data_IF_656260793579
#
_entry.id   IF_656260793579
#
_cell.length_a   1.000
_cell.length_b   1.000
_cell.length_c   1.000
_cell.angle_alpha   90.00
_cell.angle_beta   90.00
_cell.angle_gamma   90.00
#
_symmetry.space_group_name_H-M   'P 1'
#
loop_
_entity.id
_entity.type
_entity.pdbx_description
1 polymer ?
#
# COMPACT_ATOMS: atom_id res chain seq x y z
N UNK A 1 -20.25 12.11 -68.18
CA UNK A 1 -19.14 11.72 -66.91
C UNK A 1 -19.93 12.43 -66.10
N UNK A 2 -20.49 11.90 -65.02
CA UNK A 2 -20.88 12.31 -63.97
C UNK A 2 -20.42 11.53 -62.47
N UNK A 3 -19.49 12.93 -62.18
CA UNK A 3 -18.99 12.39 -60.84
C UNK A 3 -19.70 12.12 -59.49
N UNK A 4 -20.59 11.44 -58.59
CA UNK A 4 -21.18 11.75 -57.75
C UNK A 4 -20.20 11.41 -56.41
N UNK A 5 -19.79 12.17 -55.81
CA UNK A 5 -19.17 12.80 -54.19
C UNK A 5 -19.83 11.98 -53.72
N UNK A 6 -19.43 10.90 -52.84
CA UNK A 6 -20.38 10.81 -51.64
C UNK A 6 -19.79 10.96 -50.54
N UNK A 7 -20.65 12.06 -49.69
CA UNK A 7 -20.39 12.84 -48.39
C UNK A 7 -20.68 11.58 -47.40
N UNK A 8 -19.36 10.91 -46.48
CA UNK A 8 -20.00 10.44 -45.18
C UNK A 8 -20.05 11.33 -44.21
N UNK A 9 -21.58 11.16 -43.26
CA UNK A 9 -21.55 11.91 -42.55
C UNK A 9 -21.52 11.32 -41.16
N UNK A 10 -20.60 11.84 -41.12
CA UNK A 10 -19.88 11.66 -39.17
C UNK A 10 -20.82 12.03 -38.06
N UNK A 11 -21.94 11.47 -37.21
CA UNK A 11 -22.16 11.65 -35.92
C UNK A 11 -21.33 12.41 -35.40
N UNK A 12 -21.54 13.76 -34.55
CA UNK A 12 -20.65 14.36 -33.33
C UNK A 12 -21.32 12.89 -32.37
N UNK A 13 -19.72 12.62 -31.49
CA UNK A 13 -19.61 12.04 -30.41
C UNK A 13 -20.43 13.19 -29.66
N UNK A 14 -21.06 12.33 -28.98
CA UNK A 14 -22.05 13.00 -27.84
C UNK A 14 -21.06 13.53 -26.44
N UNK A 15 -20.29 14.32 -26.07
CA UNK A 15 -19.70 14.78 -24.65
C UNK A 15 -20.52 14.28 -23.76
N UNK A 16 -20.81 13.02 -22.74
CA UNK A 16 -21.00 13.35 -21.72
C UNK A 16 -20.57 14.38 -20.67
N UNK A 17 -21.91 15.18 -20.62
CA UNK A 17 -21.32 16.30 -19.32
C UNK A 17 -21.22 15.27 -18.25
N UNK A 18 -20.08 15.10 -17.50
CA UNK A 18 -19.92 14.86 -16.42
C UNK A 18 -20.62 15.73 -15.55
N UNK A 19 -22.03 15.47 -14.71
CA UNK A 19 -22.21 16.28 -13.57
C UNK A 19 -21.43 16.73 -12.46
N UNK A 20 -20.78 17.76 -12.41
CA UNK A 20 -19.97 17.73 -11.06
C UNK A 20 -20.34 17.33 -9.70
N UNK A 21 -19.89 17.07 -9.21
CA UNK A 21 -19.94 15.83 -8.04
C UNK A 21 -20.21 17.17 -6.64
N UNK A 22 -20.30 17.64 -5.81
CA UNK A 22 -19.94 18.84 -4.80
C UNK A 22 -19.00 17.75 -4.16
N UNK A 23 -18.12 18.81 -3.71
CA UNK A 23 -17.05 18.08 -2.90
C UNK A 23 -18.09 18.02 -1.31
N UNK A 24 -17.83 17.17 -0.82
CA UNK A 24 -18.04 17.11 0.84
C UNK A 24 -16.80 17.55 1.47
N UNK A 25 -17.11 18.35 2.98
CA UNK A 25 -16.86 18.82 3.54
C UNK A 25 -16.48 18.05 5.24
N UNK A 26 -15.03 17.51 5.17
CA UNK A 26 -15.40 16.21 6.16
C UNK A 26 -13.48 15.42 6.13
N UNK A 27 -13.46 15.04 7.42
CA UNK A 27 -11.99 14.66 7.77
C UNK A 27 -11.88 13.18 7.39
N UNK A 28 -10.89 12.39 6.94
CA UNK A 28 -10.94 11.26 6.76
C UNK A 28 -11.55 10.47 8.21
N UNK A 29 -12.26 9.31 7.72
CA UNK A 29 -12.52 8.53 8.49
C UNK A 29 -11.43 6.82 8.53
N UNK A 30 -12.13 6.17 9.90
CA UNK A 30 -10.76 4.91 9.62
C UNK A 30 -11.24 3.51 8.90
N UNK A 31 -12.09 4.03 7.47
CA UNK A 31 -12.09 2.66 6.71
C UNK A 31 -11.47 2.90 4.89
N UNK A 32 -10.50 2.24 4.64
CA UNK A 32 -10.01 2.09 2.91
C UNK A 32 -11.07 0.96 2.61
N UNK A 33 -11.17 1.02 0.92
CA UNK A 33 -11.87 0.61 0.38
C UNK A 33 -11.54 0.51 -0.93
N UNK A 34 -12.24 -0.50 -1.68
CA UNK A 34 -11.98 -0.12 -3.39
C UNK A 34 -12.95 0.50 -3.80
N UNK A 35 -12.48 -0.19 -5.53
CA UNK A 35 -13.56 0.44 -6.96
C UNK A 35 -13.78 -0.25 -7.38
N UNK A 36 -14.69 -0.60 -8.02
CA UNK A 36 -14.70 -2.14 -9.13
C UNK A 36 -14.32 -1.89 -10.69
N UNK A 37 -14.01 -0.34 -10.86
CA UNK A 37 -13.55 -0.40 -12.65
C UNK A 37 -12.78 0.66 -12.58
N UNK A 38 -12.67 1.31 -13.95
CA UNK A 38 -11.96 2.49 -14.44
C UNK A 38 -12.01 4.13 -14.18
N UNK A 39 -13.52 4.04 -13.66
CA UNK A 39 -14.08 5.51 -13.49
C UNK A 39 -14.94 4.56 -12.25
N UNK A 40 -15.66 5.40 -11.44
CA UNK A 40 -16.41 5.70 -10.53
C UNK A 40 -18.05 5.47 -11.17
N UNK A 41 -18.80 4.21 -10.64
CA UNK A 41 -20.44 4.56 -10.68
C UNK A 41 -20.91 5.31 -9.43
N UNK A 42 -22.45 5.83 -9.86
CA UNK A 42 -22.91 6.83 -8.93
C UNK A 42 -23.05 5.75 -7.27
N UNK A 43 -22.73 4.37 -6.96
CA UNK A 43 -22.94 3.89 -5.88
C UNK A 43 -21.60 3.90 -4.93
N UNK A 44 -20.50 3.87 -5.99
CA UNK A 44 -19.38 4.58 -5.17
C UNK A 44 -18.55 5.73 -4.88
N UNK A 45 -19.13 6.81 -5.69
CA UNK A 45 -19.64 7.99 -5.49
C UNK A 45 -20.17 8.09 -3.82
N UNK A 46 -21.49 7.69 -3.59
CA UNK A 46 -21.95 7.32 -2.35
C UNK A 46 -21.05 6.25 -1.50
N UNK A 47 -20.33 5.72 -1.54
CA UNK A 47 -19.38 5.21 -0.53
C UNK A 47 -18.72 5.62 -0.26
N UNK A 48 -17.89 6.69 -1.04
CA UNK A 48 -16.90 7.44 -1.01
C UNK A 48 -16.95 8.20 -0.29
N UNK A 49 -18.08 8.78 -0.20
CA UNK A 49 -18.15 10.04 0.52
C UNK A 49 -19.09 10.10 1.70
N UNK A 50 -19.15 8.54 2.42
CA UNK A 50 -19.28 8.24 3.44
C UNK A 50 -18.53 8.32 4.68
N UNK A 51 -18.91 9.31 5.75
CA UNK A 51 -17.89 10.04 7.25
C UNK A 51 -17.07 8.70 7.53
N UNK A 52 -17.14 7.63 7.50
CA UNK A 52 -16.01 6.47 8.04
C UNK A 52 -14.98 6.08 6.76
N UNK A 53 -15.30 6.69 5.99
CA UNK A 53 -14.26 6.27 4.61
C UNK A 53 -13.26 7.30 4.93
N UNK A 54 -11.84 7.09 4.66
CA UNK A 54 -10.82 7.62 4.89
C UNK A 54 -9.65 7.53 3.66
N UNK A 55 -9.90 6.43 2.58
CA UNK A 55 -8.99 6.21 1.62
C UNK A 55 -9.49 5.21 0.68
N UNK A 56 -8.99 4.87 -0.21
CA UNK A 56 -9.34 4.05 -1.09
C UNK A 56 -7.79 3.26 -1.92
N UNK A 57 -7.91 1.86 -2.26
CA UNK A 57 -6.72 1.44 -2.37
C UNK A 57 -7.31 0.50 -3.97
N UNK A 58 -6.28 1.13 -5.09
CA UNK A 58 -6.07 0.84 -6.06
C UNK A 58 -5.75 -0.24 -6.37
N UNK A 59 -6.34 -1.21 -7.60
CA UNK A 59 -6.24 -2.73 -7.85
C UNK A 59 -5.82 -2.73 -9.53
N UNK A 60 -5.27 -3.97 -10.05
CA UNK A 60 -4.61 -4.15 -11.68
C UNK A 60 -6.21 -3.90 -12.49
N UNK A 61 -7.35 -4.19 -12.07
CA UNK A 61 -8.65 -4.13 -12.64
C UNK A 61 -8.85 -2.37 -12.56
N UNK A 62 -8.20 -0.92 -11.96
CA UNK A 62 -8.62 0.08 -12.49
C UNK A 62 -7.87 0.80 -12.94
N UNK A 63 -6.77 -0.04 -13.81
CA UNK A 63 -5.85 0.62 -14.70
C UNK A 63 -5.69 0.44 -15.95
N UNK A 64 -6.02 1.15 -17.13
CA UNK A 64 -6.28 0.85 -18.82
C UNK A 64 -4.86 1.63 -18.98
N UNK A 65 -4.19 3.45 -18.69
CA UNK A 65 -3.48 3.66 -19.06
C UNK A 65 -3.26 5.13 -17.87
N UNK A 66 -2.13 5.83 -17.96
CA UNK A 66 -1.76 6.69 -17.10
C UNK A 66 -2.54 7.82 -17.25
N UNK A 67 -3.39 7.93 -18.35
CA UNK A 67 -4.00 9.46 -18.79
C UNK A 67 -5.67 8.57 -18.02
N UNK A 68 -5.80 7.60 -17.99
CA UNK A 68 -6.93 7.00 -17.18
C UNK A 68 -7.21 6.73 -15.76
N UNK A 69 -6.20 6.76 -15.41
CA UNK A 69 -5.68 6.41 -14.31
C UNK A 69 -5.40 8.11 -13.63
N UNK A 70 -5.11 8.99 -13.80
CA UNK A 70 -5.41 10.26 -13.89
C UNK A 70 -6.88 11.03 -13.89
N UNK A 71 -7.23 10.24 -14.42
CA UNK A 71 -8.93 10.84 -14.27
C UNK A 71 -9.86 10.28 -13.51
N UNK A 72 -9.26 9.15 -12.87
CA UNK A 72 -10.00 8.17 -11.65
C UNK A 72 -9.69 8.61 -10.83
N UNK A 73 -8.38 8.96 -10.48
CA UNK A 73 -7.92 9.67 -8.91
C UNK A 73 -8.23 11.04 -8.68
N UNK A 74 -7.83 11.78 -9.72
CA UNK A 74 -8.78 13.61 -9.98
C UNK A 74 -10.39 13.33 -9.47
N UNK A 75 -10.85 12.56 -9.87
CA UNK A 75 -12.72 12.19 -9.33
C UNK A 75 -12.39 11.87 -8.35
N UNK A 76 -11.65 10.80 -7.76
CA UNK A 76 -12.00 10.51 -6.45
C UNK A 76 -11.44 11.47 -5.18
N UNK A 77 -10.11 12.15 -5.57
CA UNK A 77 -9.61 13.58 -4.97
C UNK A 77 -11.10 14.59 -4.95
N UNK A 78 -11.83 14.68 -6.10
CA UNK A 78 -12.52 15.71 -5.84
C UNK A 78 -13.87 15.47 -5.15
N UNK A 79 -14.49 14.30 -4.66
CA UNK A 79 -15.36 14.15 -4.16
C UNK A 79 -14.84 14.68 -2.33
N UNK A 80 -14.11 14.80 -1.93
CA UNK A 80 -13.94 15.09 -0.63
C UNK A 80 -12.89 16.67 -0.42
N UNK A 81 -13.06 17.57 0.55
CA UNK A 81 -11.75 18.24 1.21
C UNK A 81 -11.87 17.92 3.02
N UNK A 82 -10.60 17.61 3.09
CA UNK A 82 -9.46 17.46 2.68
C UNK A 82 -9.83 15.85 1.64
N UNK A 83 -9.24 15.97 0.31
CA UNK A 83 -9.04 14.49 -0.75
C UNK A 83 -8.64 13.24 0.46
N UNK A 84 -9.30 12.00 -0.15
CA UNK A 84 -9.37 10.75 0.21
C UNK A 84 -7.96 10.44 0.06
N UNK A 85 -7.65 9.99 0.60
CA UNK A 85 -6.16 8.83 0.74
C UNK A 85 -5.95 8.15 -0.61
N UNK A 86 -5.33 7.79 -1.35
CA UNK A 86 -5.53 7.11 -2.63
C UNK A 86 -4.10 6.16 -2.57
N UNK A 87 -4.52 4.93 -2.47
CA UNK A 87 -3.01 3.84 -2.27
C UNK A 87 -2.83 2.73 -3.13
N UNK A 88 -1.99 2.09 -3.21
CA UNK A 88 -1.60 1.22 -4.02
C UNK A 88 -0.81 -0.09 -3.74
N UNK A 89 -1.17 -1.38 -3.61
CA UNK A 89 0.58 -2.31 -3.99
C UNK A 89 0.84 -2.54 -5.08
N UNK A 90 2.08 -1.54 -4.97
CA UNK A 90 2.96 -1.39 -5.98
C UNK A 90 4.70 -1.10 -5.59
N UNK A 91 4.98 -2.99 -5.53
CA UNK A 91 6.06 -2.72 -4.63
C UNK A 91 7.30 -3.66 -5.94
N UNK A 92 6.77 -4.00 -6.80
CA UNK A 92 7.98 -4.28 -7.96
C UNK A 92 7.52 -5.77 -8.48
N UNK A 93 8.58 -6.55 -9.33
CA UNK A 93 8.46 -7.65 -9.32
C UNK A 93 6.66 -8.27 -9.70
N UNK A 94 6.38 -9.36 -9.06
CA UNK A 94 4.81 -9.99 -9.27
C UNK A 94 4.07 -8.65 -8.94
N UNK A 95 4.16 -8.19 -7.82
CA UNK A 95 3.21 -7.38 -6.85
C UNK A 95 3.54 -6.12 -7.96
N UNK A 96 2.96 -5.29 -8.72
CA UNK A 96 3.20 -4.49 -9.30
C UNK A 96 1.58 -4.38 -10.27
N UNK A 97 1.03 -3.56 -9.60
CA UNK A 97 -0.66 -3.56 -10.39
C UNK A 97 -0.75 -2.63 -11.46
N UNK A 98 -0.37 -1.54 -11.57
CA UNK A 98 -0.13 -0.63 -12.90
C UNK A 98 1.47 -1.31 -14.07
N UNK A 99 1.05 -1.61 -15.21
CA UNK A 99 2.48 -2.12 -15.85
C UNK A 99 2.68 -1.45 -17.23
N UNK A 100 1.22 -1.17 -18.27
CA UNK A 100 1.75 -0.52 -19.34
C UNK A 100 1.52 1.10 -19.13
N UNK A 101 3.15 1.61 -19.55
CA UNK A 101 3.16 3.05 -19.23
C UNK A 101 3.78 3.20 -17.88
N UNK A 102 4.10 2.17 -16.86
CA UNK A 102 5.12 2.29 -16.22
C UNK A 102 6.43 1.47 -16.39
N UNK A 103 7.09 2.29 -15.47
CA UNK A 103 9.02 1.39 -15.41
C UNK A 103 8.41 -0.35 -14.70
N UNK A 104 8.27 -1.12 -15.42
CA UNK A 104 8.92 -2.37 -15.19
C UNK A 104 9.94 -2.66 -13.73
N UNK A 105 9.68 -2.45 -12.56
CA UNK A 105 10.47 -2.85 -11.43
C UNK A 105 10.67 -4.48 -10.92
N UNK A 106 12.07 -4.25 -10.91
CA UNK A 106 12.42 -5.69 -10.16
C UNK A 106 12.08 -6.12 -9.20
N UNK A 107 11.56 -7.87 -8.77
CA UNK A 107 11.34 -7.79 -7.65
C UNK A 107 12.67 -7.63 -6.59
N UNK A 108 12.09 -7.42 -5.33
CA UNK A 108 12.99 -6.72 -4.43
C UNK A 108 13.93 -7.53 -3.84
N UNK A 109 14.31 -9.10 -4.19
CA UNK A 109 14.93 -10.07 -3.95
C UNK A 109 16.55 -9.44 -4.81
N UNK A 110 16.48 -9.03 -6.06
CA UNK A 110 17.39 -8.84 -6.93
C UNK A 110 18.57 -7.81 -5.98
N UNK A 111 17.67 -6.66 -5.29
CA UNK A 111 19.04 -5.85 -4.49
C UNK A 111 19.16 -6.57 -3.72
N UNK A 112 18.59 -7.72 -2.98
CA UNK A 112 19.77 -8.35 -1.86
C UNK A 112 20.66 -9.11 -3.05
N UNK A 113 20.38 -9.83 -3.67
CA UNK A 113 21.23 -10.59 -4.41
C UNK A 113 22.38 -9.41 -4.94
N UNK A 114 22.07 -8.21 -5.35
CA UNK A 114 23.22 -7.23 -5.61
C UNK A 114 23.86 -6.96 -4.47
N UNK A 115 23.13 -6.62 -3.13
CA UNK A 115 23.54 -5.85 -2.00
C UNK A 115 25.06 -7.44 -1.58
N UNK A 116 24.97 -8.37 -1.75
CA UNK A 116 26.04 -9.56 -1.13
C UNK A 116 27.17 -9.84 -2.40
N UNK A 117 26.92 -8.63 -3.76
CA UNK A 117 28.34 -8.70 -4.51
C UNK A 117 28.45 -7.52 -4.05
N UNK A 118 27.79 -5.99 -4.09
CA UNK A 118 28.19 -4.54 -4.23
C UNK A 118 27.05 -3.71 -3.19
N UNK A 119 27.24 -3.64 -2.00
CA UNK A 119 26.24 -3.08 -0.95
C UNK A 119 26.08 -1.46 -1.54
N UNK A 120 26.98 -0.75 -2.16
CA UNK A 120 26.51 0.34 -2.43
C UNK A 120 25.64 0.65 -3.88
N UNK A 121 26.37 -0.42 -4.75
CA UNK A 121 25.40 -0.84 -5.86
C UNK A 121 24.09 -0.90 -5.64
N UNK A 122 23.95 -1.43 -4.81
CA UNK A 122 22.47 -2.17 -4.20
C UNK A 122 21.60 -0.87 -3.36
N UNK A 123 22.44 -0.27 -2.91
CA UNK A 123 21.84 0.62 -2.03
C UNK A 123 21.56 2.04 -3.00
N UNK A 124 22.15 2.20 -4.18
CA UNK A 124 22.06 2.91 -5.16
C UNK A 124 20.55 2.17 -5.86
N UNK A 125 20.95 1.47 -6.18
CA UNK A 125 19.72 0.95 -7.02
C UNK A 125 18.02 0.37 -6.34
N UNK A 126 18.38 1.14 -5.06
CA UNK A 126 17.00 0.47 -4.41
C UNK A 126 16.47 2.15 -4.31
N UNK A 127 17.63 3.01 -4.09
CA UNK A 127 17.07 4.72 -4.22
C UNK A 127 16.53 4.86 -5.27
N UNK A 128 16.58 4.62 -6.77
CA UNK A 128 16.36 4.66 -8.13
C UNK A 128 14.78 4.23 -8.69
N UNK A 129 14.64 2.81 -7.75
CA UNK A 129 13.58 1.87 -7.69
C UNK A 129 12.71 2.87 -7.07
N UNK A 130 12.83 3.10 -5.51
CA UNK A 130 11.97 4.16 -5.04
C UNK A 130 11.51 5.85 -5.58
N UNK A 131 12.09 5.84 -6.29
CA UNK A 131 12.06 6.93 -6.99
C UNK A 131 11.35 6.83 -8.41
N UNK A 132 11.43 6.00 -9.02
CA UNK A 132 11.32 6.00 -10.33
C UNK A 132 9.47 5.33 -10.01
N UNK A 133 9.50 4.34 -8.63
CA UNK A 133 7.96 4.09 -8.50
C UNK A 133 7.22 5.44 -8.37
N UNK A 134 7.76 5.72 -7.03
CA UNK A 134 7.00 7.38 -6.97
C UNK A 134 6.47 8.24 -7.59
N UNK A 135 7.81 8.71 -8.27
CA UNK A 135 7.25 9.58 -9.63
C UNK A 135 6.03 9.25 -11.02
N UNK A 136 6.22 8.08 -10.75
CA UNK A 136 5.30 7.35 -12.23
C UNK A 136 3.64 7.46 -11.21
N UNK A 137 4.23 6.70 -9.96
CA UNK A 137 2.41 6.60 -9.18
C UNK A 137 1.96 8.38 -8.68
N UNK A 138 2.97 8.98 -8.69
CA UNK A 138 2.22 10.44 -7.96
C UNK A 138 2.10 11.08 -8.98
N UNK A 139 2.68 11.10 -10.60
CA UNK A 139 1.99 11.71 -11.54
C UNK A 139 0.95 11.54 -12.59
N UNK A 140 0.32 10.21 -11.88
CA UNK A 140 -1.05 10.18 -11.98
C UNK A 140 -1.95 9.79 -10.59
N UNK A 141 -1.89 10.72 -9.57
CA UNK A 141 -2.40 11.32 -8.77
C UNK A 141 -2.56 10.18 -7.25
N UNK A 142 -1.61 9.23 -7.48
CA UNK A 142 -1.74 7.80 -5.72
C UNK A 142 -1.05 8.89 -5.43
N UNK A 143 -1.24 8.54 -4.04
CA UNK A 143 -0.70 9.02 -2.82
C UNK A 143 0.62 8.82 -2.07
N UNK A 144 0.35 6.88 -2.26
CA UNK A 144 1.60 6.02 -1.77
C UNK A 144 1.58 4.49 -2.40
N UNK A 145 2.20 3.93 -1.93
CA UNK A 145 2.41 2.42 -2.19
C UNK A 145 2.56 1.58 -1.16
N UNK A 146 1.99 0.52 -0.54
CA UNK A 146 2.22 0.06 0.51
C UNK A 146 3.48 -1.19 0.29
N UNK A 147 4.11 -0.18 0.29
CA UNK A 147 6.19 -0.78 0.38
C UNK A 147 6.85 0.07 1.32
N UNK A 148 8.10 -0.35 1.99
CA UNK A 148 8.57 -1.75 1.69
C UNK A 148 8.17 -2.76 2.03
N UNK A 149 8.03 -4.44 1.58
CA UNK A 149 8.10 -5.46 2.13
C UNK A 149 9.50 -5.61 3.20
N UNK A 150 8.90 -5.65 4.46
CA UNK A 150 9.96 -5.83 5.60
C UNK A 150 10.48 -7.19 6.05
N UNK A 151 9.22 -8.87 5.30
CA UNK A 151 9.69 -10.00 5.89
C UNK A 151 11.12 -9.96 5.15
N UNK A 152 11.48 -11.07 6.46
CA UNK A 152 12.64 -11.92 6.10
C UNK A 152 12.32 -12.83 5.20
N UNK A 153 13.68 -13.12 4.20
CA UNK A 153 13.19 -14.48 3.65
C UNK A 153 14.14 -15.93 3.81
N UNK A 154 13.09 -16.62 4.55
CA UNK A 154 13.29 -17.90 5.09
C UNK A 154 13.26 -18.96 4.42
N UNK A 155 12.77 -18.68 3.00
CA UNK A 155 12.78 -19.72 1.93
C UNK A 155 11.41 -20.71 1.78
N UNK A 156 10.29 -19.81 3.08
CA UNK A 156 9.68 -21.08 3.54
C UNK A 156 8.12 -20.50 2.67
N UNK A 157 7.95 -19.22 2.82
CA UNK A 157 6.65 -18.50 2.79
C UNK A 157 6.58 -18.28 1.28
N UNK A 158 5.25 -18.93 0.25
CA UNK A 158 5.44 -18.35 -1.09
C UNK A 158 4.55 -17.38 -1.41
N UNK A 159 4.07 -16.48 -0.71
CA UNK A 159 3.68 -15.17 -0.12
C UNK A 159 4.43 -14.07 -0.23
N UNK A 160 5.67 -14.67 0.57
CA UNK A 160 6.87 -13.17 0.71
C UNK A 160 7.79 -13.82 -0.78
N UNK A 161 8.60 -15.00 -0.43
CA UNK A 161 9.08 -15.02 -1.49
C UNK A 161 10.03 -14.09 -1.87
N UNK A 162 10.09 -13.90 -3.35
CA UNK A 162 11.23 -12.85 -4.12
C UNK A 162 10.84 -10.96 -3.66
N UNK A 163 9.38 -11.07 -3.20
CA UNK A 163 9.06 -9.44 -2.33
C UNK A 163 10.24 -9.22 -1.33
N UNK A 164 10.72 -10.10 -0.34
CA UNK A 164 11.55 -9.74 0.36
C UNK A 164 13.24 -9.42 -0.26
N UNK A 165 13.55 -8.09 0.58
CA UNK A 165 14.99 -7.90 0.04
C UNK A 165 15.73 -8.89 0.15
N UNK A 166 16.08 -9.76 1.37
CA UNK A 166 16.98 -10.74 1.96
C UNK A 166 16.57 -11.25 3.48
N UNK A 167 17.06 -12.51 3.38
CA UNK A 167 17.49 -13.18 4.89
C UNK A 167 17.57 -12.80 5.93
N UNK A 168 18.91 -11.98 5.74
CA UNK A 168 19.46 -10.81 6.69
C UNK A 168 18.70 -9.70 7.39
N UNK A 169 18.53 -9.47 8.29
CA UNK A 169 17.88 -8.36 8.68
C UNK A 169 18.32 -6.94 8.52
N UNK A 170 19.23 -6.92 8.94
CA UNK A 170 20.29 -5.43 8.22
C UNK A 170 20.41 -5.30 7.39
N UNK A 171 20.52 -6.15 6.21
CA UNK A 171 20.38 -6.11 4.38
C UNK A 171 19.16 -5.60 4.14
N UNK A 172 17.91 -6.04 5.09
CA UNK A 172 16.21 -5.88 4.80
C UNK A 172 16.62 -3.87 5.20
N UNK A 173 17.11 -3.73 6.50
CA UNK A 173 16.48 -2.55 7.23
C UNK A 173 17.49 -1.21 5.84
N UNK A 174 18.81 -1.55 5.51
CA UNK A 174 19.68 -0.70 4.67
C UNK A 174 18.46 -0.74 3.20
N UNK A 175 18.49 -1.33 2.74
CA UNK A 175 17.85 -1.60 0.98
C UNK A 175 16.30 -0.77 1.21
N UNK A 176 15.65 -1.36 2.12
CA UNK A 176 14.60 -0.84 2.50
C UNK A 176 14.94 0.84 2.88
N UNK A 177 15.32 1.07 3.69
CA UNK A 177 15.67 2.66 3.95
C UNK A 177 16.26 3.34 2.68
N UNK A 178 16.72 2.54 1.87
CA UNK A 178 17.68 3.45 0.37
C UNK A 178 16.19 3.50 -0.44
N UNK A 179 14.97 2.15 -0.44
CA UNK A 179 14.28 2.69 -1.47
C UNK A 179 13.57 3.93 -0.48
N UNK A 180 13.05 3.93 0.54
CA UNK A 180 11.92 4.80 1.29
C UNK A 180 13.08 6.36 1.03
N UNK A 181 14.32 6.63 0.97
CA UNK A 181 14.56 7.61 0.32
C UNK A 181 14.06 8.25 -0.57
N UNK A 182 14.33 7.20 -1.75
CA UNK A 182 14.11 6.86 -2.95
C UNK A 182 12.49 7.72 -3.19
N UNK A 183 11.42 7.04 -2.49
CA UNK A 183 10.02 7.37 -2.41
C UNK A 183 9.72 8.61 -1.57
N UNK A 184 10.95 9.31 -0.98
CA UNK A 184 10.99 10.57 -0.04
C UNK A 184 11.43 11.98 -1.28
N UNK A 185 11.95 11.04 -2.03
CA UNK A 185 12.98 12.54 -2.87
C UNK A 185 11.53 12.76 -3.92
N UNK A 186 10.67 11.54 -4.20
CA UNK A 186 9.35 12.26 -4.92
C UNK A 186 8.13 12.45 -4.02
N UNK A 187 8.59 12.71 -2.95
CA UNK A 187 7.17 13.31 -2.16
C UNK A 187 6.13 12.32 -1.35
N UNK A 188 6.52 11.20 -1.53
CA UNK A 188 5.78 9.56 -1.65
C UNK A 188 6.19 9.47 0.00
N UNK A 189 5.15 8.74 0.87
CA UNK A 189 5.14 8.22 1.67
C UNK A 189 5.30 6.75 1.77
N UNK A 190 5.75 6.09 2.64
CA UNK A 190 5.99 4.51 2.59
C UNK A 190 4.91 3.44 3.62
N UNK A 191 5.19 2.42 3.31
CA UNK A 191 4.16 1.74 4.30
C UNK A 191 5.31 -0.14 4.98
N UNK A 192 5.75 0.30 5.94
CA UNK A 192 6.22 -1.13 6.19
C UNK A 192 5.50 -2.26 6.64
N UNK A 193 5.57 -3.28 5.76
CA UNK A 193 4.58 -4.84 6.04
C UNK A 193 5.36 -5.88 5.62
N UNK A 194 4.94 -7.07 6.80
CA UNK A 194 3.75 -7.31 7.49
C UNK A 194 4.92 -7.44 8.93
N UNK A 195 4.54 -6.34 9.35
CA UNK A 195 4.50 -6.20 11.07
C UNK A 195 4.05 -7.39 11.99
N UNK A 196 4.86 -8.19 12.67
CA UNK A 196 6.40 -8.39 13.32
C UNK A 196 7.05 -8.96 11.97
N UNK A 197 6.32 -9.56 11.35
CA UNK A 197 7.24 -10.56 9.91
C UNK A 197 6.55 -11.76 9.46
N UNK A 198 6.26 -11.98 8.22
CA UNK A 198 5.22 -12.91 7.58
C UNK A 198 5.81 -14.03 7.20
N UNK A 199 7.52 -13.31 6.84
CA UNK A 199 8.42 -15.19 5.96
C UNK A 199 8.46 -16.07 6.32
N UNK A 200 8.81 -16.13 7.30
CA UNK A 200 8.72 -17.21 8.38
C UNK A 200 7.45 -18.32 8.28
N UNK A 201 6.35 -17.87 8.04
CA UNK A 201 5.00 -19.18 7.73
C UNK A 201 4.97 -19.74 7.04
N UNK A 202 4.90 -20.72 6.06
CA UNK A 202 4.40 -21.03 5.05
C UNK A 202 2.60 -20.98 4.63
N UNK A 203 1.97 -20.55 5.58
CA UNK A 203 0.27 -20.60 4.73
C UNK A 203 0.73 -19.15 4.54
N UNK A 204 -0.53 -19.34 3.54
CA UNK A 204 -0.98 -17.67 3.27
C UNK A 204 -2.62 -17.40 3.80
N UNK A 205 -2.17 -16.24 4.15
CA UNK A 205 -3.19 -15.12 4.87
C UNK A 205 -4.30 -15.17 4.29
N UNK A 206 -4.35 -15.45 2.72
CA UNK A 206 -5.45 -15.07 1.83
C UNK A 206 -6.40 -16.42 2.30
N UNK A 207 -6.10 -17.25 2.47
CA UNK A 207 -6.70 -18.81 2.02
C UNK A 207 -6.47 -19.49 3.49
N UNK A 208 -6.13 -19.14 4.61
CA UNK A 208 -5.92 -19.60 5.96
C UNK A 208 -5.60 -19.26 7.40
N UNK A 209 -5.41 -19.47 8.13
CA UNK A 209 -4.82 -18.64 9.36
C UNK A 209 -3.24 -19.05 9.77
N UNK A 210 -2.27 -18.48 9.56
CA UNK A 210 -1.09 -18.71 9.85
C UNK A 210 -0.44 -18.36 11.20
N UNK A 211 0.32 -18.98 11.70
CA UNK A 211 0.75 -19.31 13.26
C UNK A 211 2.53 -19.53 13.18
N UNK A 212 2.80 -18.61 13.71
CA UNK A 212 3.89 -18.46 13.54
C UNK A 212 4.25 -19.10 15.47
N UNK A 213 5.49 -20.13 15.58
CA UNK A 213 5.16 -20.83 17.03
C UNK A 213 6.58 -20.32 17.60
N UNK A 214 7.17 -19.48 17.50
CA UNK A 214 8.54 -18.99 17.93
C UNK A 214 8.21 -18.21 18.65
N UNK A 215 9.33 -18.57 19.55
CA UNK A 215 9.64 -18.13 20.85
C UNK A 215 9.61 -16.26 20.91
N UNK A 216 9.46 -15.16 21.67
CA UNK A 216 9.52 -14.17 21.09
C UNK A 216 10.39 -13.70 21.12
N UNK A 217 11.58 -13.95 22.06
CA UNK A 217 13.27 -13.47 21.68
C UNK A 217 13.78 -13.59 20.22
N UNK A 218 13.40 -15.03 19.93
CA UNK A 218 13.62 -15.26 18.10
C UNK A 218 13.09 -13.84 17.18
N UNK A 219 12.00 -14.02 17.26
CA UNK A 219 11.19 -12.80 16.65
C UNK A 219 11.77 -11.44 16.32
N UNK A 220 12.04 -11.11 17.90
CA UNK A 220 12.86 -9.92 18.20
C UNK A 220 13.81 -9.51 17.89
N UNK A 221 14.76 -10.58 17.74
CA UNK A 221 15.93 -11.02 17.39
C UNK A 221 16.27 -11.35 15.33
N UNK A 222 15.08 -11.29 15.30
CA UNK A 222 15.09 -11.33 13.92
C UNK A 222 14.11 -10.73 12.77
N UNK A 223 13.04 -11.44 13.15
CA UNK A 223 11.94 -10.32 12.29
C UNK A 223 11.64 -8.84 12.36
N UNK A 224 12.02 -8.77 13.65
CA UNK A 224 11.54 -6.75 14.29
C UNK A 224 12.92 -6.20 13.82
N UNK A 225 13.68 -6.53 13.77
CA UNK A 225 15.41 -5.73 13.48
C UNK A 225 15.03 -4.86 12.49
N UNK A 226 14.53 -5.01 10.93
CA UNK A 226 14.09 -4.03 10.09
C UNK A 226 13.20 -2.91 10.81
N UNK A 227 11.90 -3.20 11.69
CA UNK A 227 11.13 -2.20 12.16
C UNK A 227 11.93 -1.29 13.46
N UNK A 228 12.79 -2.23 14.31
CA UNK A 228 13.24 -1.29 15.08
C UNK A 228 14.71 -0.10 14.50
N UNK A 229 15.28 -0.57 13.54
CA UNK A 229 16.09 0.38 12.70
C UNK A 229 15.40 1.28 11.89
N UNK A 230 14.33 1.60 11.35
CA UNK A 230 13.63 2.16 10.38
C UNK A 230 12.52 2.73 10.65
N UNK A 231 12.21 2.64 12.64
CA UNK A 231 11.38 3.45 13.34
C UNK A 231 11.45 4.94 12.87
N UNK A 232 11.44 5.75 13.51
CA UNK A 232 11.08 7.05 13.59
C UNK A 232 12.26 7.68 12.76
N UNK A 233 11.83 8.47 11.75
CA UNK A 233 11.10 9.02 11.14
C UNK A 233 11.35 8.35 10.09
N UNK A 234 11.98 7.06 9.41
CA UNK A 234 11.99 6.70 8.20
C UNK A 234 11.00 5.21 7.97
N UNK A 235 10.09 5.17 8.98
CA UNK A 235 8.51 4.58 8.14
C UNK A 235 7.42 5.41 8.70
N UNK A 236 6.37 5.91 7.59
CA UNK A 236 5.67 6.85 7.68
C UNK A 236 3.78 5.85 8.23
N UNK A 237 4.33 4.92 7.49
CA UNK A 237 3.21 3.59 7.99
C UNK A 237 3.21 2.21 8.38
N UNK A 238 2.90 1.50 8.96
CA UNK A 238 3.34 -0.01 9.16
C UNK A 238 1.68 -0.94 9.01
N UNK A 239 1.80 -1.63 8.41
CA UNK A 239 0.62 -3.25 8.15
C UNK A 239 1.01 -4.11 8.86
N UNK A 240 0.55 -4.28 9.83
CA UNK A 240 0.53 -5.57 10.64
C UNK A 240 0.22 -6.97 9.97
N UNK A 241 0.74 -7.94 9.82
CA UNK A 241 0.16 -9.30 9.35
C UNK A 241 -1.11 -10.19 9.64
N UNK A 242 -1.62 -10.89 9.29
CA UNK A 242 -2.81 -11.41 9.86
C UNK A 242 -2.15 -12.78 10.15
N UNK A 243 -0.88 -13.02 11.50
CA UNK A 243 -0.60 -14.26 11.52
C UNK A 243 -0.48 -13.89 13.12
N UNK A 244 -1.01 -15.05 13.73
CA UNK A 244 -0.92 -15.66 15.15
C UNK A 244 0.68 -16.15 15.57
N UNK A 245 0.88 -15.20 16.72
CA UNK A 245 1.73 -15.74 17.40
C UNK A 245 1.58 -15.63 18.69
N UNK A 246 1.77 -17.03 19.49
CA UNK A 246 1.46 -17.78 20.49
C UNK A 246 1.66 -17.32 21.82
N UNK A 247 3.40 -17.40 21.53
CA UNK A 247 4.42 -16.68 22.56
C UNK A 247 4.05 -15.51 22.53
N UNK A 248 3.24 -14.74 22.28
CA UNK A 248 2.88 -13.15 22.54
C UNK A 248 1.65 -13.18 23.05
N UNK A 249 0.58 -13.07 21.87
CA UNK A 249 -0.92 -13.22 22.08
C UNK A 249 -1.17 -14.39 21.39
N UNK A 250 -2.92 -14.64 21.76
CA UNK A 250 -3.56 -15.63 20.82
C UNK A 250 -4.15 -14.75 19.77
N UNK A 251 -4.32 -13.76 19.35
CA UNK A 251 -4.71 -12.77 18.51
C UNK A 251 -4.06 -12.71 17.30
N UNK A 252 -4.33 -12.35 15.82
CA UNK A 252 -3.32 -12.06 15.26
C UNK A 252 -3.00 -10.51 14.92
N UNK A 253 -1.60 -10.37 15.09
CA UNK A 253 -1.01 -9.22 15.20
C UNK A 253 -1.92 -7.61 14.52
N UNK A 254 -2.23 -7.98 13.64
CA UNK A 254 -3.68 -6.54 13.45
C UNK A 254 -4.44 -6.52 14.61
N UNK A 255 -4.92 -7.49 15.42
CA UNK A 255 -5.63 -7.49 16.26
C UNK A 255 -5.22 -7.23 17.73
N UNK A 256 -4.19 -7.07 18.23
CA UNK A 256 -3.09 -7.51 18.95
C UNK A 256 -3.25 -6.14 19.58
N UNK A 257 -3.47 -6.31 21.19
CA UNK A 257 -2.82 -4.63 21.52
C UNK A 257 -1.37 -4.63 22.16
N UNK A 258 -1.19 -5.92 22.28
CA UNK A 258 0.42 -6.54 22.19
C UNK A 258 1.09 -5.93 22.19
N UNK A 259 0.85 -6.80 20.33
CA UNK A 259 1.57 -6.03 19.04
C UNK A 259 1.48 -4.79 19.13
N UNK A 260 0.21 -4.07 19.15
CA UNK A 260 0.31 -2.65 18.33
C UNK A 260 0.38 -1.67 19.22
N UNK A 261 0.17 -1.80 20.63
CA UNK A 261 0.38 -0.67 21.55
C UNK A 261 1.51 -0.77 22.41
N UNK A 262 1.63 -2.04 22.85
CA UNK A 262 3.17 -2.59 24.09
C UNK A 262 4.28 -2.12 22.83
N UNK A 263 3.90 -3.24 21.96
CA UNK A 263 5.66 -3.14 21.53
C UNK A 263 6.03 -2.01 19.90
N UNK A 264 4.42 -1.91 19.02
CA UNK A 264 4.79 -0.91 18.45
C UNK A 264 4.96 0.59 18.83
N UNK A 265 4.24 0.84 19.27
CA UNK A 265 4.03 2.13 19.72
C UNK A 265 4.90 2.30 20.74
N UNK A 266 5.06 1.87 21.58
CA UNK A 266 5.11 1.83 22.68
C UNK A 266 7.04 1.65 23.27
N UNK A 267 7.28 0.36 22.98
CA UNK A 267 8.88 -0.12 22.83
C UNK A 267 9.45 0.11 21.62
N UNK A 268 9.08 0.12 20.50
CA UNK A 268 9.28 1.19 19.18
C UNK A 268 9.41 2.72 19.09
N UNK A 269 8.39 3.18 19.57
CA UNK A 269 8.16 4.15 20.16
C UNK A 269 7.83 4.90 18.23
N UNK A 270 6.97 4.09 17.69
CA UNK A 270 6.29 4.56 16.28
C UNK A 270 5.05 5.44 16.41
N UNK A 271 4.60 6.41 16.03
CA UNK A 271 3.93 7.39 15.63
C UNK A 271 3.09 7.77 14.28
N UNK A 272 3.62 6.73 13.25
CA UNK A 272 2.73 6.60 11.97
C UNK A 272 2.05 5.78 12.03
N UNK A 273 1.10 6.32 10.67
CA UNK A 273 -0.36 5.25 10.72
C UNK A 273 -0.15 4.24 10.86
N UNK A 274 -0.81 2.96 11.73
CA UNK A 274 -1.26 1.96 11.72
C UNK A 274 -1.89 1.03 11.05
N UNK A 275 -2.13 0.26 9.59
CA UNK A 275 -2.82 0.01 8.87
C UNK A 275 -3.67 -1.71 9.41
N UNK A 276 -4.45 -1.74 8.64
CA UNK A 276 -4.62 -3.45 9.31
C UNK A 276 -4.21 -4.04 7.89
N UNK A 277 -4.24 -5.35 7.77
CA UNK A 277 -4.41 -5.54 6.57
C UNK A 277 -5.41 -5.95 6.02
N UNK A 278 -5.43 -6.62 4.74
CA UNK A 278 -7.29 -6.85 4.35
C UNK A 278 -7.92 -7.42 4.98
N UNK A 279 -9.32 -6.97 5.74
CA UNK A 279 -9.90 -7.77 6.69
C UNK A 279 -11.03 -8.58 6.04
N UNK A 280 -11.09 -8.54 4.50
CA UNK A 280 -11.54 -9.74 3.99
C UNK A 280 -11.09 -11.28 4.15
N UNK A 281 -9.84 -10.61 4.24
CA UNK A 281 -8.67 -12.59 4.02
C UNK A 281 -9.30 -13.48 5.43
N UNK A 282 -8.79 -14.49 4.89
CA UNK A 282 -9.28 -15.78 5.91
C UNK A 282 -8.69 -15.49 6.75
N UNK A 283 -7.26 -15.36 7.17
CA UNK A 283 -6.42 -14.91 8.44
C UNK A 283 -7.03 -13.78 8.86
N UNK A 284 -7.69 -12.81 8.99
CA UNK A 284 -8.93 -12.22 9.77
C UNK A 284 -10.29 -12.79 10.38
N UNK A 285 -10.43 -13.83 9.89
CA UNK A 285 -11.89 -14.53 10.28
C UNK A 285 -11.62 -15.07 11.36
N UNK A 286 -11.07 -15.20 12.46
CA UNK A 286 -10.65 -15.49 13.55
C UNK A 286 -11.50 -14.57 14.62
N UNK A 287 -11.84 -13.19 13.89
CA UNK A 287 -12.68 -11.90 14.75
C UNK A 287 -14.15 -12.00 14.62
N UNK A 288 -14.48 -13.11 13.42
CA UNK A 288 -16.22 -12.71 13.05
C UNK A 288 -15.82 -12.42 11.93
N UNK A 289 -17.17 -11.54 11.55
CA UNK A 289 -17.76 -11.09 10.75
C UNK A 289 -16.98 -9.84 10.26
N UNK A 290 -17.12 -8.81 9.33
CA UNK A 290 -16.40 -8.29 8.87
C UNK A 290 -16.56 -6.69 10.19
N UNK A 291 -17.45 -6.35 10.54
CA UNK A 291 -17.40 -5.53 11.30
C UNK A 291 -16.95 -6.07 12.77
N UNK A 292 -16.83 -6.86 13.66
CA UNK A 292 -16.19 -7.69 14.50
C UNK A 292 -14.56 -7.24 14.15
N UNK A 293 -14.55 -7.97 12.98
CA UNK A 293 -12.86 -7.41 12.48
C UNK A 293 -12.05 -6.50 12.67
N UNK A 294 -13.13 -5.33 11.86
CA UNK A 294 -12.99 -4.08 11.97
C UNK A 294 -12.87 -3.25 13.25
N UNK A 295 -13.61 -3.67 13.86
CA UNK A 295 -13.62 -3.53 15.90
C UNK A 295 -12.61 -3.49 16.40
N UNK A 296 -12.31 -5.20 16.00
CA UNK A 296 -10.55 -5.90 16.84
C UNK A 296 -9.67 -4.83 16.19
N UNK A 297 -9.52 -4.76 15.17
CA UNK A 297 -8.07 -3.88 14.94
C UNK A 297 -8.39 -2.33 15.36
N UNK A 298 -9.39 -1.66 15.10
CA UNK A 298 -9.29 -0.41 15.75
C UNK A 298 -8.70 -0.49 17.05
N UNK A 299 -10.03 -1.41 17.93
CA UNK A 299 -9.27 -1.18 19.24
C UNK A 299 -8.34 -1.66 19.79
N UNK A 300 -7.35 -2.77 19.14
CA UNK A 300 -6.20 -3.10 19.25
C UNK A 300 -4.88 -1.86 19.10
N UNK A 301 -5.57 -0.69 18.03
CA UNK A 301 -4.87 0.34 17.84
C UNK A 301 -4.28 0.55 16.17
N UNK A 302 -4.93 0.19 15.27
CA UNK A 302 -5.09 0.36 14.02
C UNK A 302 -5.43 1.93 13.63
N UNK A 303 -5.04 2.61 12.96
CA UNK A 303 -5.42 4.32 12.67
C UNK A 303 -6.74 4.13 11.55
N UNK A 304 -6.35 2.78 10.09
CA UNK A 304 -6.99 2.79 9.52
C UNK A 304 -7.29 0.95 9.02
N UNK A 305 -8.72 0.85 9.00
CA UNK A 305 -8.81 -0.69 8.08
C UNK A 305 -9.00 -0.62 6.71
N UNK A 306 -8.91 -2.01 6.25
CA UNK A 306 -8.89 -1.96 4.47
C UNK A 306 -9.90 -3.22 4.68
N UNK A 307 -10.99 -3.04 4.00
CA UNK A 307 -11.89 -3.97 3.02
C UNK A 307 -11.79 -3.72 1.89
N UNK A 308 -11.08 -4.89 1.09
CA UNK A 308 -10.66 -4.97 -0.71
C UNK A 308 -11.36 -5.98 -1.29
N UNK A 309 -11.66 -6.02 -2.38
CA UNK A 309 -12.49 -7.03 -3.03
C UNK A 309 -13.65 -7.61 -2.65
N UNK A 310 -14.45 -6.93 -1.75
CA UNK A 310 -15.49 -7.19 -1.18
C UNK A 310 -17.00 -6.39 -0.98
N UNK A 311 -17.09 -5.84 -1.91
CA UNK A 311 -18.06 -4.64 -1.85
C UNK A 311 -18.73 -4.44 -1.08
N UNK A 312 -19.77 -5.92 -1.02
CA UNK A 312 -21.08 -6.18 0.06
C UNK A 312 -20.66 -5.95 1.76
N UNK A 313 -19.45 -6.60 1.71
CA UNK A 313 -18.94 -6.38 2.81
C UNK A 313 -19.07 -5.39 3.53
N UNK A 314 -17.51 -4.24 2.49
CA UNK A 314 -17.82 -2.81 2.65
C UNK A 314 -19.20 -1.97 3.14
N UNK A 315 -20.31 -2.01 2.27
CA UNK A 315 -21.01 -1.45 2.50
C UNK A 315 -21.94 -1.83 3.49
N UNK A 316 -21.72 -3.18 4.48
CA UNK A 316 -22.57 -3.52 5.13
C UNK A 316 -21.20 -2.87 6.28
N UNK A 317 -20.00 -2.84 6.16
CA UNK A 317 -19.41 -2.36 7.40
C UNK A 317 -19.53 -0.78 7.76
N UNK A 318 -19.35 -0.16 6.44
CA UNK A 318 -19.86 1.53 6.43
C UNK A 318 -21.30 1.66 7.27
N UNK A 319 -22.68 0.55 6.96
CA UNK A 319 -23.68 0.95 7.69
C UNK A 319 -23.60 0.43 8.89
N UNK A 320 -22.28 -0.38 9.51
CA UNK A 320 -22.77 -0.69 10.86
C UNK A 320 -21.88 -0.35 11.98
N UNK A 321 -20.29 0.10 11.07
CA UNK A 321 -19.10 0.45 12.02
C UNK A 321 -19.90 1.47 12.73
N UNK A 322 -19.88 1.38 14.14
CA UNK A 322 -20.13 2.88 15.05
C UNK A 322 -18.54 3.21 15.69
N UNK A 323 -17.97 3.96 14.67
CA UNK A 323 -16.27 4.36 15.22
C UNK A 323 -15.94 5.77 15.08
N UNK A 324 -15.38 6.67 15.85
CA UNK A 324 -15.52 7.99 16.06
C UNK A 324 -14.15 8.20 15.46
N UNK A 325 -13.32 8.25 14.74
CA UNK A 325 -11.83 8.36 14.71
C UNK A 325 -10.95 9.26 15.27
N UNK A 326 -9.97 9.03 16.37
CA UNK A 326 -9.65 9.68 17.40
C UNK A 326 -8.80 10.83 16.36
N UNK A 327 -8.86 11.88 16.82
CA UNK A 327 -8.02 12.92 16.19
C UNK A 327 -6.43 12.72 15.98
N UNK A 328 -5.99 12.16 16.60
CA UNK A 328 -4.28 11.87 16.17
C UNK A 328 -4.58 10.69 15.28
N UNK A 329 -5.53 9.78 14.92
CA UNK A 329 -5.58 9.18 14.24
C UNK A 329 -5.80 10.18 12.47
N UNK A 330 -6.55 10.70 12.50
CA UNK A 330 -7.02 11.56 11.66
C UNK A 330 -6.01 12.52 11.84
N UNK A 331 -5.16 13.20 12.26
CA UNK A 331 -4.49 13.87 11.93
C UNK A 331 -3.06 12.62 11.69
N UNK A 332 -2.77 11.52 11.75
CA UNK A 332 -1.80 10.59 11.13
C UNK A 332 -2.24 10.36 9.73
N UNK A 333 -3.08 10.31 9.82
CA UNK A 333 -3.83 9.66 8.64
C UNK A 333 -3.52 10.93 7.01
N UNK A 334 -3.60 11.90 7.95
CA UNK A 334 -3.29 13.24 7.17
C UNK A 334 -2.32 13.70 6.38
N UNK A 335 -0.92 13.07 7.18
CA UNK A 335 0.52 13.56 7.56
C UNK A 335 0.59 12.02 5.88
N UNK A 336 -0.25 11.40 6.04
CA UNK A 336 0.53 10.54 4.17
C UNK A 336 0.13 11.20 3.47
N UNK A 337 -0.85 12.08 3.09
CA UNK A 337 -1.14 12.79 1.54
C UNK A 337 0.53 13.30 1.26
N UNK A 338 1.06 12.95 0.16
CA UNK A 338 1.68 13.48 -0.64
C UNK A 338 2.28 14.61 -0.76
N UNK A 339 3.43 15.24 -0.75
CA UNK A 339 3.69 15.87 -0.97
C UNK A 339 4.03 16.51 -2.09
N UNK A 340 4.39 17.70 -3.01
CA UNK A 340 4.72 18.19 -3.88
C UNK A 340 5.52 17.38 -4.53
N UNK A 341 5.28 17.26 -5.68
CA UNK A 341 6.78 16.27 -6.92
C UNK A 341 7.25 17.18 -7.47
N UNK A 342 8.44 17.13 -6.85
CA UNK A 342 10.11 18.05 -7.11
C UNK A 342 10.88 17.36 -7.53
N UNK A 343 10.78 16.26 -8.56
CA UNK A 343 11.35 15.32 -9.05
C UNK A 343 12.13 15.88 -10.41
N UNK A 344 13.55 16.54 -10.88
CA UNK A 344 13.91 17.07 -11.98
C UNK A 344 13.90 16.04 -13.55
N UNK A 345 13.94 16.32 -14.30
CA UNK A 345 13.79 15.17 -15.65
C UNK A 345 14.85 14.28 -15.66
N UNK A 346 16.26 15.20 -15.10
CA UNK A 346 17.82 14.89 -15.09
C UNK A 346 17.83 13.71 -14.25
N UNK A 347 17.26 13.85 -13.08
CA UNK A 347 17.19 12.71 -12.15
C UNK A 347 16.66 11.42 -11.97
N UNK A 348 15.47 11.52 -12.02
CA UNK A 348 14.21 10.73 -13.07
C UNK A 348 14.62 9.66 -14.44
N UNK A 349 15.51 10.72 -15.42
CA UNK A 349 16.31 9.81 -16.11
C UNK A 349 18.00 8.94 -15.41
N UNK A 350 18.07 9.16 -14.93
CA UNK A 350 19.77 8.78 -14.16
C UNK A 350 18.96 7.57 -13.43
N UNK A 351 17.58 7.67 -12.58
CA UNK A 351 17.12 6.90 -12.21
C UNK A 351 16.17 5.75 -12.96
N UNK A 352 15.78 6.14 -13.94
CA UNK A 352 15.37 4.84 -14.98
C UNK A 352 16.32 4.04 -15.54
N UNK A 353 17.97 4.61 -16.15
CA UNK A 353 19.04 3.89 -17.03
C UNK A 353 19.40 2.66 -15.48
N UNK A 354 19.06 2.90 -14.06
CA UNK A 354 19.96 2.46 -13.15
C UNK A 354 19.01 0.95 -12.92
N UNK A 355 17.25 1.14 -12.91
CA UNK A 355 16.61 0.39 -13.37
C UNK A 355 16.50 -0.20 -14.41
N UNK A 356 16.73 -0.03 -15.55
CA UNK A 356 16.55 -0.90 -16.45
C UNK A 356 18.37 -1.68 -16.79
N UNK A 357 18.95 -1.23 -15.98
CA UNK A 357 20.30 -2.26 -15.75
C UNK A 357 19.99 -3.28 -15.14
N UNK A 358 19.27 -2.99 -14.10
CA UNK A 358 18.81 -4.20 -13.34
C UNK A 358 18.14 -4.84 -13.83
N UNK A 359 16.97 -4.50 -14.78
CA UNK A 359 15.75 -5.66 -15.87
C UNK A 359 16.56 -6.65 -16.58
N UNK A 360 17.76 -5.87 -17.35
CA UNK A 360 18.49 -6.64 -18.33
C UNK A 360 19.51 -7.66 -17.34
N UNK A 361 19.90 -7.65 -16.02
CA UNK A 361 20.91 -8.99 -15.73
C UNK A 361 20.05 -9.92 -15.23
N UNK A 362 18.30 -9.46 -15.76
CA UNK A 362 17.50 -10.84 -15.42
C UNK A 362 16.76 -11.22 -16.31
N UNK A 363 16.57 -11.05 -17.35
CA UNK A 363 16.67 -11.63 -18.88
C UNK A 363 17.78 -12.40 -19.26
#
# INVERSE_FOLDING_TARGET
MSNKTTKKNTKPVTTLKHKKTKSVQQLPGAVMVDVAGISLTPHEVKRLQHPSVGGVILFSRNYESPQQLQALTAEIHALRTPPLLIAVDHEGGRVQRFRKGFTHLPPMRVLGELHDQDPLAAQQAAIACGLVLATELRACGVDFSFTPVLDLDFGRSGVIGNRAFHRKPKVVAQLAQALNHGLLLAGMKNCGKHFPGHGHVKADSHVAIPVDKRPLDKILAEDMLPYDYLTSPALASIMPAHVIYPSVDKHPAGFSKVWLQKILRKQLNFNGVIFSDDLSMEGASVAGDVVARANAALKAGCDMVLVCNAPDQADYLLEKLEWDTPAQSVSRILGLQASELNVSAADYKAALAIVSRLNKTLA
#
